data_IF_123428285026
#
_entry.id   IF_123428285026
#
_cell.length_a   1.000
_cell.length_b   1.000
_cell.length_c   1.000
_cell.angle_alpha   90.00
_cell.angle_beta   90.00
_cell.angle_gamma   90.00
#
_symmetry.space_group_name_H-M   'P 1'
#
loop_
_entity.id
_entity.type
_entity.pdbx_description
1 polymer ?
#
# COMPACT_ATOMS: atom_id res chain seq x y z
N UNK A 1 25.18 -9.71 4.63
CA UNK A 1 23.54 -9.91 3.98
C UNK A 1 23.44 -10.07 2.47
N UNK A 2 23.00 -11.08 2.01
CA UNK A 2 23.02 -10.71 0.61
C UNK A 2 21.42 -9.90 0.45
N UNK A 3 21.16 -9.14 -0.51
CA UNK A 3 20.15 -8.50 -0.88
C UNK A 3 19.52 -8.67 -2.32
N UNK A 4 18.58 -9.35 -2.23
CA UNK A 4 17.43 -9.77 -3.28
C UNK A 4 16.42 -9.05 -3.50
N UNK A 5 16.46 -8.80 -4.86
CA UNK A 5 15.52 -7.74 -5.84
C UNK A 5 14.17 -8.27 -5.27
N UNK A 6 13.09 -7.69 -4.82
CA UNK A 6 11.19 -8.13 -4.82
C UNK A 6 10.92 -7.55 -6.00
N UNK A 7 10.94 -8.74 -6.95
CA UNK A 7 10.33 -8.24 -8.35
C UNK A 7 8.49 -8.72 -7.77
N UNK A 8 7.99 -7.46 -7.59
CA UNK A 8 6.65 -7.93 -7.69
C UNK A 8 5.70 -8.12 -9.03
N UNK A 9 5.17 -9.05 -9.30
CA UNK A 9 3.92 -9.35 -10.22
C UNK A 9 3.17 -8.03 -10.25
N UNK A 10 2.96 -7.74 -11.68
CA UNK A 10 2.11 -6.45 -11.93
C UNK A 10 2.81 -5.15 -11.68
N UNK A 11 4.18 -5.28 -11.45
CA UNK A 11 4.77 -3.91 -11.38
C UNK A 11 6.10 -3.74 -12.12
N UNK A 12 6.13 -2.51 -12.47
CA UNK A 12 6.99 -2.01 -13.91
C UNK A 12 8.56 -1.82 -12.71
N UNK A 13 9.22 -2.54 -12.83
CA UNK A 13 10.68 -2.14 -11.81
C UNK A 13 11.52 -1.15 -12.82
N UNK A 14 11.23 -0.43 -13.78
CA UNK A 14 11.93 0.55 -14.28
C UNK A 14 11.14 1.63 -13.74
N UNK A 15 9.76 1.52 -12.73
CA UNK A 15 9.15 3.03 -12.71
C UNK A 15 9.11 2.93 -10.80
N UNK A 16 9.56 4.17 -10.22
CA UNK A 16 9.47 4.24 -9.22
C UNK A 16 8.11 3.41 -8.52
N UNK A 17 8.55 2.17 -7.29
CA UNK A 17 7.24 1.65 -6.98
C UNK A 17 6.52 2.93 -5.73
N UNK A 18 5.14 2.86 -5.67
CA UNK A 18 4.20 3.85 -4.68
C UNK A 18 3.13 2.86 -3.97
N UNK A 19 3.74 3.20 -2.66
CA UNK A 19 2.78 2.24 -1.95
C UNK A 19 2.07 3.48 -1.05
N UNK A 20 0.32 3.35 -1.20
CA UNK A 20 -0.25 4.58 -0.37
C UNK A 20 -1.72 3.90 0.62
N UNK A 21 -1.80 4.72 0.98
CA UNK A 21 -3.07 4.08 1.95
C UNK A 21 -3.00 4.98 2.95
N UNK A 22 -4.17 4.97 3.95
CA UNK A 22 -4.22 5.39 4.90
C UNK A 22 -3.25 5.58 6.34
N UNK A 23 -3.17 6.43 7.45
CA UNK A 23 -2.61 5.89 8.16
C UNK A 23 -2.17 4.72 9.23
N UNK A 24 -3.89 4.30 9.78
CA UNK A 24 -4.52 3.45 10.30
C UNK A 24 -5.39 2.58 9.31
N UNK A 25 -5.92 1.21 9.65
CA UNK A 25 -7.91 0.68 9.37
C UNK A 25 -8.02 0.89 10.57
N UNK A 26 -8.97 2.08 10.05
CA UNK A 26 -10.00 2.68 11.29
C UNK A 26 -11.37 2.24 11.32
N UNK A 27 -11.68 1.83 10.05
CA UNK A 27 -13.32 1.25 9.54
C UNK A 27 -13.17 0.22 8.00
N UNK A 28 -14.00 -0.67 8.14
CA UNK A 28 -13.87 -1.37 6.12
C UNK A 28 -14.27 -0.24 5.46
N UNK A 29 -15.43 0.44 5.50
CA UNK A 29 -15.84 1.55 4.84
C UNK A 29 -14.49 2.24 4.40
N UNK A 30 -13.65 2.96 5.22
CA UNK A 30 -13.12 3.66 5.00
C UNK A 30 -11.66 3.20 4.38
N UNK A 31 -11.28 2.29 4.50
CA UNK A 31 -10.29 1.14 4.28
C UNK A 31 -10.67 1.01 2.56
N UNK A 32 -12.00 0.19 2.48
CA UNK A 32 -12.57 0.17 1.21
C UNK A 32 -12.53 1.01 0.22
N UNK A 33 -12.88 2.21 0.74
CA UNK A 33 -13.09 3.62 -0.47
C UNK A 33 -11.54 4.29 -0.42
N UNK A 34 -10.76 4.18 0.78
CA UNK A 34 -9.19 4.50 0.40
C UNK A 34 -8.65 3.45 -1.03
N UNK A 35 -8.68 2.18 -1.08
CA UNK A 35 -8.01 1.12 -1.66
C UNK A 35 -8.62 1.38 -2.81
N UNK A 36 -10.48 1.72 -3.55
CA UNK A 36 -10.89 1.60 -4.65
C UNK A 36 -10.23 2.80 -5.06
N UNK A 37 -10.03 4.15 -4.60
CA UNK A 37 -9.86 5.72 -5.10
C UNK A 37 -8.00 5.53 -5.39
N UNK A 38 -7.34 4.69 -4.82
CA UNK A 38 -5.80 4.23 -5.12
C UNK A 38 -6.04 3.51 -6.04
N UNK A 39 -6.60 1.67 -6.54
CA UNK A 39 -5.88 1.49 -7.46
C UNK A 39 -6.83 2.15 -8.33
N UNK A 40 -7.87 2.98 -8.60
CA UNK A 40 -8.53 3.47 -10.06
C UNK A 40 -6.97 4.79 -10.30
N UNK A 41 -5.97 5.33 -9.62
CA UNK A 41 -5.15 6.08 -9.96
C UNK A 41 -3.78 5.15 -10.56
N UNK A 42 -3.76 3.66 -10.30
CA UNK A 42 -3.08 2.77 -10.61
C UNK A 42 -1.80 2.39 -9.66
N UNK A 43 -2.44 2.92 -8.38
CA UNK A 43 -1.67 2.03 -7.12
C UNK A 43 -2.00 0.70 -6.99
N UNK A 44 -0.49 0.02 -6.80
CA UNK A 44 -0.68 -1.70 -6.91
C UNK A 44 -0.29 -1.81 -5.61
N UNK A 45 -0.13 -1.11 -4.53
CA UNK A 45 0.64 -1.48 -2.86
C UNK A 45 -0.48 -0.96 -2.42
N UNK A 46 -1.12 -1.49 -1.61
CA UNK A 46 -1.90 -0.49 -0.61
C UNK A 46 -1.18 -1.08 0.92
N UNK A 47 -1.28 0.48 2.05
CA UNK A 47 -0.55 0.43 3.22
C UNK A 47 -1.57 0.68 4.55
N UNK A 48 -2.21 0.00 5.32
CA UNK A 48 -2.72 0.52 6.56
C UNK A 48 -2.07 -0.27 7.83
N UNK A 49 -2.58 1.04 8.68
CA UNK A 49 -1.86 0.52 10.33
C UNK A 49 -2.60 -0.17 11.07
N UNK A 50 -2.47 -1.63 11.38
CA UNK A 50 -3.68 -2.41 12.18
C UNK A 50 -3.24 -2.10 13.45
N UNK A 51 -1.87 -2.06 13.84
CA UNK A 51 -1.87 -1.84 15.12
C UNK A 51 -1.05 -0.23 15.20
N UNK A 52 -1.25 0.76 16.26
CA UNK A 52 -0.42 1.83 16.52
C UNK A 52 0.11 1.97 17.38
N UNK A 53 1.18 2.13 18.20
CA UNK A 53 1.78 2.45 19.39
C UNK A 53 1.50 3.64 19.64
N UNK A 54 0.82 3.60 20.69
CA UNK A 54 0.11 4.28 21.34
C UNK A 54 0.99 5.17 22.95
N UNK A 55 0.92 6.06 23.08
CA UNK A 55 2.59 6.64 24.22
C UNK A 55 1.29 6.26 25.45
#
# INVERSE_FOLDING_TARGET
MEFESILLSGIDARRPVVIAGPCSAETEEQVMNAAKELASKGVKLFRAGIWKPRT
#
